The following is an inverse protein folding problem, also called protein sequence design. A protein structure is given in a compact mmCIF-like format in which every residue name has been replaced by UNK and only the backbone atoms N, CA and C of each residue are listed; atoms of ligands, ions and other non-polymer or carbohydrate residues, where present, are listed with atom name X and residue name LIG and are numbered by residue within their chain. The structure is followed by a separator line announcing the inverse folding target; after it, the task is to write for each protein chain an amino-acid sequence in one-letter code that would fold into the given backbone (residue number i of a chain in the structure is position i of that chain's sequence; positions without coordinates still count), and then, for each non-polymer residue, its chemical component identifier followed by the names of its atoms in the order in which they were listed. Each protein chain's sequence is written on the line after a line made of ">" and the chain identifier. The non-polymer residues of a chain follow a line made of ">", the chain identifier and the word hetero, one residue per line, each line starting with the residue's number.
data_IF_366309019734
#
_entry.id   IF_366309019734
#
_cell.length_a   1.000
_cell.length_b   1.000
_cell.length_c   1.000
_cell.angle_alpha   90.00
_cell.angle_beta   90.00
_cell.angle_gamma   90.00
#
_symmetry.space_group_name_H-M   'P 1'
#
loop_
_entity.id
_entity.type
_entity.pdbx_description
1 polymer ?
#
# COMPACT_ATOMS: atom_id res chain seq x y z
N UNK A 1 35.94 -33.17 12.59
CA UNK A 1 34.98 -33.20 13.50
C UNK A 1 33.97 -31.97 13.45
N UNK A 2 32.76 -32.30 12.87
CA UNK A 2 31.80 -31.15 13.02
C UNK A 2 30.67 -31.36 12.67
N UNK A 3 29.55 -32.35 13.94
CA UNK A 3 28.53 -33.06 12.89
C UNK A 3 27.20 -32.03 12.94
N UNK A 4 26.55 -32.49 12.05
CA UNK A 4 25.00 -31.66 11.41
C UNK A 4 24.35 -32.33 13.08
N UNK A 5 23.52 -31.17 13.59
CA UNK A 5 22.43 -31.43 15.03
C UNK A 5 21.40 -30.17 14.92
N UNK A 6 20.72 -29.65 13.68
CA UNK A 6 19.71 -28.85 13.81
C UNK A 6 18.30 -28.96 14.06
N UNK A 7 17.90 -30.18 14.34
CA UNK A 7 16.62 -30.74 14.15
C UNK A 7 15.75 -31.48 15.43
N UNK A 8 16.25 -30.97 16.49
CA UNK A 8 15.67 -31.53 17.76
C UNK A 8 15.32 -30.96 18.87
N UNK A 9 14.87 -29.89 18.21
CA UNK A 9 14.51 -28.58 19.71
C UNK A 9 12.95 -27.75 19.60
N UNK A 10 11.77 -28.39 18.79
CA UNK A 10 10.48 -27.36 18.54
C UNK A 10 9.29 -28.67 19.20
N UNK A 11 9.86 -30.00 19.49
CA UNK A 11 8.87 -30.82 20.16
C UNK A 11 8.24 -30.73 21.86
N UNK A 12 8.71 -29.77 22.08
CA UNK A 12 8.60 -29.48 23.61
C UNK A 12 7.58 -27.96 24.26
N UNK A 13 7.12 -27.50 23.47
CA UNK A 13 6.29 -26.19 24.09
C UNK A 13 4.66 -27.28 23.33
N UNK A 14 4.31 -27.94 23.04
CA UNK A 14 3.12 -28.29 23.00
C UNK A 14 2.54 -29.24 24.25
N UNK A 15 3.03 -29.44 25.36
CA UNK A 15 2.44 -30.15 26.45
C UNK A 15 1.88 -29.76 28.00
N UNK A 16 1.85 -27.92 27.55
CA UNK A 16 1.42 -27.00 28.67
C UNK A 16 0.07 -26.26 28.34
N UNK A 17 -0.95 -27.32 27.52
CA UNK A 17 -2.38 -26.40 27.80
C UNK A 17 -3.33 -26.83 28.32
N UNK A 18 -3.33 -26.71 29.93
CA UNK A 18 -3.87 -27.21 30.70
C UNK A 18 -3.98 -25.85 31.39
N UNK A 19 -5.63 -25.48 31.72
CA UNK A 19 -6.26 -24.35 32.30
C UNK A 19 -5.73 -23.14 31.47
N UNK A 20 -6.90 -22.69 31.17
CA UNK A 20 -7.44 -20.99 31.17
C UNK A 20 -9.04 -21.27 31.04
N UNK A 21 -9.68 -21.29 32.03
CA UNK A 21 -10.86 -20.55 32.38
C UNK A 21 -11.75 -20.43 32.01
N UNK A 22 -13.13 -21.20 32.26
CA UNK A 22 -14.31 -21.08 31.70
C UNK A 22 -14.85 -19.62 32.24
N UNK A 23 -14.47 -18.45 31.17
CA UNK A 23 -15.14 -17.88 31.44
C UNK A 23 -16.67 -17.64 30.82
N UNK A 24 -17.99 -17.70 31.55
CA UNK A 24 -19.23 -17.78 31.21
C UNK A 24 -19.18 -16.22 29.82
N UNK A 25 -19.97 -17.08 29.12
CA UNK A 25 -19.77 -15.68 27.64
C UNK A 25 -21.50 -15.38 27.70
N UNK A 26 -22.15 -14.57 28.23
CA UNK A 26 -23.13 -13.66 28.09
C UNK A 26 -23.20 -13.82 26.64
N UNK A 27 -24.04 -14.40 25.85
CA UNK A 27 -24.97 -14.43 24.27
C UNK A 27 -26.18 -12.92 24.36
N UNK A 28 -25.34 -11.66 24.75
CA UNK A 28 -26.43 -10.97 24.22
C UNK A 28 -26.71 -11.24 22.52
N UNK A 29 -27.85 -11.44 22.35
CA UNK A 29 -28.24 -11.17 21.01
C UNK A 29 -28.34 -9.35 20.57
N UNK A 30 -27.20 -9.02 20.07
CA UNK A 30 -27.23 -7.85 19.62
C UNK A 30 -28.37 -7.66 18.27
N UNK A 31 -29.65 -7.66 18.50
CA UNK A 31 -30.19 -7.19 17.07
C UNK A 31 -29.82 -5.98 16.50
N UNK A 32 -28.31 -5.86 15.34
CA UNK A 32 -28.63 -4.90 14.86
C UNK A 32 -29.78 -4.69 13.53
N UNK A 33 -30.80 -3.84 14.51
CA UNK A 33 -31.58 -3.42 13.76
C UNK A 33 -31.54 -2.52 12.64
N UNK A 34 -31.57 -2.90 11.05
CA UNK A 34 -31.38 -2.67 9.88
C UNK A 34 -31.44 -1.57 10.20
N UNK A 35 -30.25 -1.30 9.96
CA UNK A 35 -29.76 0.58 9.85
C UNK A 35 -30.79 0.99 8.03
N UNK A 36 -32.17 2.54 8.60
CA UNK A 36 -32.32 2.04 7.27
C UNK A 36 -31.76 3.31 6.71
N UNK A 37 -31.38 2.70 5.49
CA UNK A 37 -31.15 3.05 4.34
C UNK A 37 -31.75 4.27 3.67
N UNK A 38 -31.68 5.18 4.48
CA UNK A 38 -32.69 6.49 3.59
C UNK A 38 -31.96 7.81 4.19
N UNK A 39 -31.83 8.72 3.34
CA UNK A 39 -31.58 9.92 3.60
C UNK A 39 -30.71 10.95 3.93
N UNK A 40 -30.29 11.84 2.87
CA UNK A 40 -29.88 13.31 2.53
C UNK A 40 -28.66 13.29 3.69
N UNK A 41 -27.41 13.67 2.94
CA UNK A 41 -26.78 14.45 3.18
C UNK A 41 -25.40 14.96 4.05
N UNK A 42 -24.13 15.17 3.22
CA UNK A 42 -23.01 15.69 4.46
C UNK A 42 -22.56 14.59 5.00
N UNK A 43 -21.33 13.87 4.57
CA UNK A 43 -19.91 14.28 4.18
C UNK A 43 -18.86 12.92 3.50
N UNK A 44 -19.83 12.32 2.54
CA UNK A 44 -18.95 11.58 1.85
C UNK A 44 -17.81 11.94 0.86
N UNK A 45 -16.76 11.92 0.64
CA UNK A 45 -15.79 12.31 0.01
C UNK A 45 -15.90 12.40 -1.30
N UNK A 46 -16.00 13.48 -2.26
CA UNK A 46 -16.88 13.93 -3.87
C UNK A 46 -16.04 12.74 -4.57
N UNK A 47 -14.87 11.72 -4.38
CA UNK A 47 -14.11 11.15 -5.16
C UNK A 47 -15.18 9.54 -4.65
N UNK A 48 -15.70 9.18 -3.80
CA UNK A 48 -16.01 8.07 -3.47
C UNK A 48 -17.39 7.49 -4.01
N UNK A 49 -18.46 8.57 -4.46
CA UNK A 49 -19.76 8.33 -5.01
C UNK A 49 -19.43 9.47 -6.50
N UNK A 50 -18.45 9.59 -7.30
CA UNK A 50 -18.41 10.36 -8.25
C UNK A 50 -19.00 9.50 -9.92
N UNK A 51 -19.29 10.29 -10.25
CA UNK A 51 -20.05 9.75 -11.72
C UNK A 51 -19.05 8.97 -13.04
N UNK A 52 -17.62 10.19 -12.42
CA UNK A 52 -16.40 9.58 -13.32
C UNK A 52 -15.00 9.59 -12.63
N UNK A 53 -14.74 8.54 -12.85
CA UNK A 53 -13.47 7.99 -11.87
C UNK A 53 -12.57 8.71 -12.02
N UNK A 54 -12.37 9.74 -13.17
CA UNK A 54 -11.17 11.08 -12.79
C UNK A 54 -11.80 12.17 -12.89
N UNK A 55 -12.10 13.08 -12.12
CA UNK A 55 -12.32 14.54 -12.26
C UNK A 55 -11.43 15.49 -12.96
N UNK A 56 -10.78 15.37 -13.66
CA UNK A 56 -9.57 16.40 -14.32
C UNK A 56 -9.57 17.74 -14.64
N UNK A 57 -10.95 18.09 -14.76
CA UNK A 57 -11.61 19.62 -15.07
C UNK A 57 -11.55 19.88 -14.09
N UNK A 58 -11.95 19.76 -12.84
CA UNK A 58 -12.21 19.87 -11.65
C UNK A 58 -10.32 20.83 -10.91
N UNK A 59 -9.65 20.43 -11.54
CA UNK A 59 -7.94 20.35 -11.23
C UNK A 59 -7.84 22.27 -11.17
N UNK A 60 -7.66 22.81 -10.66
CA UNK A 60 -6.52 24.12 -10.91
C UNK A 60 -5.38 23.96 -11.13
N UNK A 61 -5.30 24.89 -12.63
CA UNK A 61 -3.97 24.98 -13.28
C UNK A 61 -3.52 23.73 -14.23
N UNK A 62 -4.95 22.84 -14.65
CA UNK A 62 -4.75 21.79 -15.11
C UNK A 62 -3.95 21.64 -16.58
N UNK A 63 -3.89 22.44 -17.06
CA UNK A 63 -2.79 22.43 -18.56
C UNK A 63 -1.33 23.02 -18.45
N UNK A 64 -1.29 23.44 -16.88
CA UNK A 64 0.15 23.80 -16.50
C UNK A 64 0.44 22.56 -16.04
N UNK A 65 0.11 22.01 -15.53
CA UNK A 65 0.11 20.23 -14.20
C UNK A 65 -0.01 19.47 -15.05
N UNK A 66 -0.83 19.13 -16.11
CA UNK A 66 -0.72 18.18 -17.29
C UNK A 66 0.76 18.67 -18.32
N UNK A 67 0.95 19.73 -18.69
CA UNK A 67 2.40 20.09 -19.50
C UNK A 67 3.55 20.21 -19.00
N UNK A 68 3.52 20.72 -17.50
CA UNK A 68 4.78 20.01 -16.70
C UNK A 68 4.97 18.62 -16.38
N UNK A 69 3.82 18.10 -16.03
CA UNK A 69 4.40 16.28 -15.91
C UNK A 69 4.56 15.51 -17.21
N UNK A 70 4.33 15.84 -18.02
CA UNK A 70 4.49 15.32 -19.28
C UNK A 70 5.96 15.86 -19.80
N UNK A 71 6.33 16.69 -19.49
CA UNK A 71 7.64 17.37 -20.19
C UNK A 71 8.73 16.78 -18.57
N UNK A 72 8.32 16.70 -17.52
CA UNK A 72 9.22 15.90 -16.44
C UNK A 72 9.44 14.52 -16.67
N UNK A 73 8.59 13.71 -17.11
CA UNK A 73 8.36 12.37 -17.58
C UNK A 73 9.38 12.08 -18.85
N UNK A 74 9.38 13.05 -19.88
CA UNK A 74 10.20 13.13 -20.56
C UNK A 74 11.46 13.18 -20.60
N UNK A 75 11.56 14.12 -19.56
CA UNK A 75 12.79 14.53 -19.56
C UNK A 75 13.51 13.77 -18.95
N UNK A 76 13.51 12.97 -18.11
CA UNK A 76 13.33 11.91 -16.80
C UNK A 76 14.03 11.07 -17.76
N UNK A 77 12.92 10.48 -18.60
CA UNK A 77 13.50 9.69 -20.13
C UNK A 77 14.35 9.52 -20.80
N UNK A 78 15.31 10.94 -20.90
CA UNK A 78 15.97 11.21 -22.03
C UNK A 78 17.47 11.59 -21.17
N UNK A 79 17.40 12.46 -19.93
CA UNK A 79 17.84 12.70 -19.05
C UNK A 79 18.78 11.21 -18.81
N UNK A 80 18.26 10.15 -18.10
CA UNK A 80 19.20 8.85 -17.56
C UNK A 80 19.65 8.58 -18.41
N UNK A 81 19.34 7.77 -19.69
CA UNK A 81 20.20 6.77 -20.40
C UNK A 81 21.71 8.19 -20.89
N UNK A 82 21.21 9.26 -21.42
CA UNK A 82 22.29 10.29 -21.30
C UNK A 82 23.29 10.66 -20.36
N UNK A 83 23.08 10.54 -19.29
CA UNK A 83 24.04 10.38 -17.89
C UNK A 83 25.10 8.80 -18.00
N UNK A 84 23.81 7.63 -18.06
CA UNK A 84 24.30 6.74 -18.00
C UNK A 84 25.69 6.76 -19.11
N UNK A 85 25.63 6.84 -20.32
CA UNK A 85 26.77 7.19 -20.77
C UNK A 85 28.05 7.74 -21.11
N UNK A 86 27.24 9.29 -20.45
CA UNK A 86 28.95 9.87 -19.91
C UNK A 86 29.13 9.42 -18.56
N UNK A 87 28.56 8.26 -17.70
CA UNK A 87 28.97 8.02 -16.58
C UNK A 87 29.91 6.53 -17.14
N UNK A 88 29.97 5.33 -17.79
CA UNK A 88 30.27 5.01 -18.59
C UNK A 88 31.63 5.05 -19.03
N UNK A 89 31.85 6.24 -20.30
CA UNK A 89 32.65 6.67 -20.78
C UNK A 89 33.93 7.36 -19.83
N UNK A 90 33.46 8.11 -19.23
CA UNK A 90 34.41 8.65 -18.03
C UNK A 90 35.38 7.70 -16.85
N UNK A 91 34.23 6.25 -16.84
CA UNK A 91 34.90 4.89 -16.26
C UNK A 91 36.11 4.58 -16.74
N UNK A 92 35.54 4.63 -18.15
CA UNK A 92 37.02 4.03 -19.23
C UNK A 92 37.68 4.89 -19.34
N UNK A 93 37.67 6.17 -19.50
CA UNK A 93 38.82 7.16 -19.53
C UNK A 93 40.09 7.52 -18.77
N UNK A 94 39.41 7.16 -17.55
CA UNK A 94 40.34 7.29 -16.35
C UNK A 94 41.07 5.66 -16.11
N UNK A 95 41.81 4.99 -17.15
CA UNK A 95 42.48 3.76 -17.17
C UNK A 95 43.59 4.45 -17.77
#
# INVERSE_FOLDING_TARGET
>A
MALNNGFRSTAKLIASSHSSLSKSVSRGFHSTGVKRMGGHGHDEPYYVHAKHMYNLDRMKHQGLKMSLAVFTAFSIGVAVPVYAVIFQQKKTASG
#
